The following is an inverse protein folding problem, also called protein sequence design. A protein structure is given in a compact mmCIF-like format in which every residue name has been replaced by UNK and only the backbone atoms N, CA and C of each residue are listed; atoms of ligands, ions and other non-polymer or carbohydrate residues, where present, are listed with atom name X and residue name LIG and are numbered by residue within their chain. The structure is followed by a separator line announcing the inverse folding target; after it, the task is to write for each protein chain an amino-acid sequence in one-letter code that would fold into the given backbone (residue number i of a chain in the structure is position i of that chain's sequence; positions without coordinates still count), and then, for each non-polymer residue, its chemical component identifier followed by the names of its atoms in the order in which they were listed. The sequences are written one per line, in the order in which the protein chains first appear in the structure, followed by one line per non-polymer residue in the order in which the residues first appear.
data_IF_140029370359
#
_entry.id   IF_140029370359
#
_cell.length_a   1.000
_cell.length_b   1.000
_cell.length_c   1.000
_cell.angle_alpha   90.00
_cell.angle_beta   90.00
_cell.angle_gamma   90.00
#
_symmetry.space_group_name_H-M   'P 1'
#
loop_
_entity.id
_entity.type
_entity.pdbx_description
1 polymer ?
#
# COMPACT_ATOMS: atom_id res chain seq x y z
N UNK A 1 17.62 -21.36 -3.39
CA UNK A 1 17.46 -20.13 -4.09
C UNK A 1 18.00 -19.15 -3.50
N UNK A 2 18.99 -18.12 -4.23
CA UNK A 2 18.74 -16.55 -4.01
C UNK A 2 17.51 -16.18 -4.40
N UNK A 3 17.32 -14.54 -3.75
CA UNK A 3 16.32 -13.72 -3.87
C UNK A 3 16.48 -12.08 -3.51
N UNK A 4 16.21 -11.53 -3.81
CA UNK A 4 16.47 -9.83 -3.54
C UNK A 4 15.16 -9.53 -2.81
N UNK A 5 13.82 -10.33 -3.40
CA UNK A 5 12.75 -10.20 -2.17
C UNK A 5 12.48 -10.33 -0.77
N UNK A 6 13.40 -9.26 0.04
CA UNK A 6 13.16 -9.54 1.24
C UNK A 6 11.63 -9.80 1.79
N UNK A 7 10.38 -8.90 1.41
CA UNK A 7 8.80 -8.78 1.37
C UNK A 7 8.63 -10.35 1.04
N UNK A 8 8.93 -11.28 -0.42
CA UNK A 8 8.37 -12.02 -0.52
C UNK A 8 8.90 -13.52 0.53
N UNK A 9 10.04 -13.27 1.01
CA UNK A 9 10.76 -13.79 2.05
C UNK A 9 9.84 -14.20 3.26
N UNK A 10 9.33 -12.97 3.71
CA UNK A 10 8.71 -12.62 5.29
C UNK A 10 7.43 -13.26 4.93
N UNK A 11 6.74 -13.02 3.60
CA UNK A 11 5.42 -13.77 3.11
C UNK A 11 5.55 -15.39 3.26
N UNK A 12 6.60 -15.49 2.92
CA UNK A 12 6.09 -17.23 3.20
C UNK A 12 7.12 -17.47 4.39
N UNK A 13 7.34 -16.90 5.67
CA UNK A 13 7.37 -16.96 6.52
C UNK A 13 6.12 -16.94 7.55
N UNK A 14 5.45 -16.01 6.63
CA UNK A 14 4.33 -15.20 7.77
C UNK A 14 3.82 -16.57 8.24
N UNK A 15 3.08 -16.26 9.78
CA UNK A 15 1.63 -17.32 9.51
C UNK A 15 0.27 -16.91 8.78
N UNK A 16 0.04 -18.25 7.68
CA UNK A 16 -1.09 -18.08 6.92
C UNK A 16 -2.72 -17.33 7.71
N UNK A 17 -2.64 -17.90 8.77
CA UNK A 17 -4.12 -17.96 9.96
C UNK A 17 -3.97 -16.16 10.10
N UNK A 18 -2.96 -15.57 10.33
CA UNK A 18 -2.37 -14.30 11.25
C UNK A 18 -2.31 -13.37 9.84
N UNK A 19 -1.99 -13.06 9.05
CA UNK A 19 -1.70 -12.40 7.81
C UNK A 19 -2.41 -12.52 6.71
N UNK A 20 -2.85 -11.27 5.55
CA UNK A 20 -3.80 -11.06 4.90
C UNK A 20 -3.29 -12.39 3.68
N UNK A 21 -4.31 -12.73 3.19
CA UNK A 21 -4.21 -14.04 2.21
C UNK A 21 -4.09 -13.86 1.12
N UNK A 22 -2.15 -14.24 0.56
CA UNK A 22 -1.96 -13.69 -0.65
C UNK A 22 -2.10 -14.50 -1.43
N UNK A 23 -3.01 -15.02 -2.71
CA UNK A 23 -3.06 -16.20 -3.19
C UNK A 23 -1.91 -16.93 -4.14
N UNK A 24 -1.06 -15.91 -4.42
CA UNK A 24 0.38 -16.36 -5.10
C UNK A 24 1.15 -16.84 -4.09
N UNK A 25 1.36 -16.69 -2.58
CA UNK A 25 1.94 -16.82 -1.79
C UNK A 25 1.54 -18.59 -0.73
N UNK A 26 0.32 -18.58 -1.09
CA UNK A 26 -0.46 -20.26 -1.02
C UNK A 26 0.09 -20.80 -2.18
N UNK A 27 -0.50 -20.71 -3.43
CA UNK A 27 0.02 -21.27 -4.71
C UNK A 27 1.93 -22.02 -4.04
N UNK A 28 2.65 -20.91 -4.00
CA UNK A 28 3.97 -21.18 -4.51
C UNK A 28 4.24 -21.87 -2.68
N UNK A 29 3.49 -22.26 -1.80
CA UNK A 29 3.67 -22.59 -0.28
C UNK A 29 3.24 -24.29 -0.65
N UNK A 30 1.95 -24.63 -1.57
CA UNK A 30 1.72 -25.69 -1.91
C UNK A 30 2.88 -26.57 -3.10
N UNK A 31 3.45 -25.57 -3.87
CA UNK A 31 4.61 -26.13 -4.65
C UNK A 31 5.82 -26.42 -3.55
N UNK A 32 6.42 -26.01 -3.14
CA UNK A 32 7.57 -26.33 -1.90
C UNK A 32 6.67 -27.59 -1.26
N UNK A 33 5.74 -27.40 -0.85
CA UNK A 33 4.96 -28.79 -0.15
C UNK A 33 5.36 -29.72 -0.85
N UNK A 34 5.02 -29.86 -1.83
CA UNK A 34 4.90 -31.08 -3.49
C UNK A 34 6.62 -31.22 -3.27
N UNK A 35 7.38 -30.48 -3.30
CA UNK A 35 8.99 -30.63 -3.35
C UNK A 35 9.83 -31.07 -2.56
N UNK A 36 9.45 -30.82 -1.23
CA UNK A 36 9.41 -31.76 -0.09
C UNK A 36 9.27 -32.99 -0.14
N UNK A 37 8.14 -33.00 -0.23
CA UNK A 37 7.65 -34.83 -0.46
C UNK A 37 7.87 -35.64 -1.75
N UNK A 38 8.35 -34.91 -2.70
CA UNK A 38 9.24 -35.37 -3.38
C UNK A 38 10.74 -35.90 -3.01
N UNK A 39 11.42 -35.37 -1.65
CA UNK A 39 12.55 -35.76 -1.59
C UNK A 39 13.47 -34.39 -1.37
N UNK A 40 13.01 -33.14 -2.32
CA UNK A 40 13.89 -32.24 -2.11
C UNK A 40 13.98 -31.09 -1.24
N UNK A 41 15.25 -30.57 -0.71
CA UNK A 41 15.23 -29.91 0.38
C UNK A 41 15.54 -28.33 0.07
N UNK A 42 14.79 -27.66 0.23
CA UNK A 42 14.77 -26.77 -0.76
C UNK A 42 15.17 -24.93 0.34
N UNK A 43 16.34 -24.31 0.21
CA UNK A 43 16.42 -23.06 1.36
C UNK A 43 16.72 -22.03 0.62
N UNK A 44 16.38 -20.77 1.01
CA UNK A 44 16.05 -19.87 0.89
C UNK A 44 17.01 -18.88 1.41
N UNK A 45 18.07 -18.29 0.46
CA UNK A 45 18.33 -16.73 1.03
C UNK A 45 18.28 -15.79 0.39
N UNK A 46 18.27 -14.26 1.16
CA UNK A 46 17.87 -13.17 0.85
C UNK A 46 19.54 -12.86 0.43
N UNK A 47 19.83 -12.11 -0.84
CA UNK A 47 20.84 -11.49 -1.19
C UNK A 47 20.40 -10.05 -1.66
N UNK A 48 21.13 -8.82 -0.97
CA UNK A 48 20.80 -7.36 -0.97
C UNK A 48 20.20 -7.17 -2.91
N UNK A 49 19.35 -6.42 -3.48
CA UNK A 49 19.53 -5.87 -4.85
C UNK A 49 20.67 -4.54 -5.49
N UNK A 50 21.07 -5.23 -6.31
CA UNK A 50 21.74 -3.96 -6.99
C UNK A 50 22.54 -3.35 -6.16
N UNK A 51 23.29 -4.30 -5.40
CA UNK A 51 24.78 -4.60 -4.76
C UNK A 51 26.06 -4.72 -5.31
N UNK A 52 26.06 -5.21 -6.82
CA UNK A 52 27.26 -5.64 -7.66
C UNK A 52 27.54 -6.90 -8.15
N UNK A 53 26.76 -7.91 -7.11
CA UNK A 53 26.64 -9.46 -7.39
C UNK A 53 26.47 -9.69 -8.86
N UNK A 54 27.29 -9.74 -9.56
CA UNK A 54 27.08 -10.05 -11.01
C UNK A 54 26.35 -11.42 -11.39
N UNK A 55 26.09 -12.19 -10.57
CA UNK A 55 25.08 -13.02 -10.99
C UNK A 55 23.57 -12.72 -10.72
N UNK A 56 23.54 -11.69 -9.54
CA UNK A 56 22.01 -11.09 -9.27
C UNK A 56 21.65 -9.72 -10.67
N UNK A 57 22.62 -9.24 -11.10
CA UNK A 57 22.32 -8.12 -12.00
C UNK A 57 22.11 -8.56 -13.58
N UNK A 58 22.86 -9.80 -13.80
CA UNK A 58 22.75 -10.44 -14.88
C UNK A 58 20.98 -11.12 -15.07
N UNK A 59 20.46 -12.01 -14.04
CA UNK A 59 18.97 -12.75 -13.90
C UNK A 59 18.18 -10.86 -13.79
N UNK A 60 18.67 -10.07 -13.01
CA UNK A 60 17.35 -8.32 -13.36
C UNK A 60 17.84 -8.19 -14.80
N UNK A 61 18.90 -7.83 -15.47
CA UNK A 61 18.80 -7.71 -17.02
C UNK A 61 17.93 -8.47 -17.70
N UNK A 62 17.98 -9.89 -17.12
CA UNK A 62 16.84 -10.59 -18.38
C UNK A 62 15.77 -10.62 -17.84
N UNK A 63 15.28 -10.63 -16.77
CA UNK A 63 13.85 -10.33 -15.96
C UNK A 63 13.20 -9.18 -16.69
N UNK A 64 14.50 -7.83 -16.90
CA UNK A 64 13.51 -6.69 -17.56
C UNK A 64 13.34 -6.98 -18.96
N UNK A 65 14.25 -7.28 -19.58
CA UNK A 65 14.50 -7.55 -21.09
C UNK A 65 13.23 -8.78 -21.45
N UNK A 66 13.25 -9.35 -20.62
CA UNK A 66 11.88 -10.24 -21.05
C UNK A 66 10.28 -9.77 -20.49
N UNK A 67 10.78 -9.02 -19.49
CA UNK A 67 9.07 -8.30 -18.92
C UNK A 67 7.98 -8.02 -20.09
N UNK A 68 8.46 -7.68 -21.37
CA UNK A 68 7.35 -6.98 -22.42
C UNK A 68 7.11 -8.38 -23.01
N UNK A 69 8.02 -9.38 -23.10
CA UNK A 69 7.62 -10.31 -23.65
C UNK A 69 6.36 -11.44 -23.27
N UNK A 70 5.73 -11.88 -22.28
CA UNK A 70 5.03 -12.54 -21.67
C UNK A 70 4.10 -11.87 -20.81
N UNK A 71 2.91 -11.68 -20.98
CA UNK A 71 1.95 -11.58 -20.25
C UNK A 71 1.68 -12.46 -19.29
N UNK A 72 0.88 -11.89 -17.81
CA UNK A 72 1.58 -12.58 -16.44
C UNK A 72 0.31 -13.81 -16.71
N UNK A 73 0.58 -14.38 -16.47
CA UNK A 73 -0.70 -15.70 -15.84
C UNK A 73 -1.87 -15.25 -15.34
N UNK A 74 -3.15 -15.15 -15.53
CA UNK A 74 -4.08 -15.01 -14.62
C UNK A 74 -4.42 -15.30 -12.94
N UNK A 75 -3.27 -15.09 -12.71
CA UNK A 75 -3.19 -15.16 -11.17
C UNK A 75 -4.22 -14.61 -10.47
N UNK A 76 -4.87 -14.53 -9.19
CA UNK A 76 -6.07 -13.72 -8.55
C UNK A 76 -5.31 -12.87 -7.89
N UNK A 77 -5.36 -11.33 -8.29
CA UNK A 77 -4.60 -10.65 -7.09
C UNK A 77 -5.21 -9.76 -6.26
N UNK A 78 -4.90 -9.97 -5.12
CA UNK A 78 -5.28 -9.50 -4.12
C UNK A 78 -6.44 -7.78 -4.35
N UNK A 79 -7.60 -7.30 -4.14
CA UNK A 79 -7.72 -6.57 -3.87
C UNK A 79 -6.89 -5.07 -3.09
N UNK A 80 -6.77 -5.69 -2.27
CA UNK A 80 -5.14 -4.76 -1.81
C UNK A 80 -4.37 -4.11 -2.14
N UNK A 81 -4.14 -4.45 -3.62
CA UNK A 81 -2.88 -4.39 -3.99
C UNK A 81 -3.16 -3.17 -4.78
N UNK A 82 -4.40 -2.96 -5.28
CA UNK A 82 -5.09 -1.37 -5.36
C UNK A 82 -5.06 -0.39 -4.70
N UNK A 83 -5.53 -1.16 -3.66
CA UNK A 83 -5.74 0.41 -2.66
C UNK A 83 -4.78 1.19 -2.63
N UNK A 84 -3.12 1.09 -2.68
CA UNK A 84 -2.43 2.19 -2.66
C UNK A 84 -2.92 2.74 -3.89
N UNK A 85 -3.08 2.56 -5.59
CA UNK A 85 -3.41 2.70 -6.93
C UNK A 85 -4.50 3.84 -6.35
N UNK A 86 -5.54 3.42 -5.96
CA UNK A 86 -6.57 4.59 -5.38
C UNK A 86 -6.64 5.15 -4.42
N UNK A 87 -5.80 4.83 -3.77
CA UNK A 87 -5.29 6.37 -2.50
C UNK A 87 -4.77 7.40 -3.17
N UNK A 88 -3.94 7.20 -3.99
CA UNK A 88 -3.15 7.93 -4.88
C UNK A 88 -3.40 8.77 -5.77
N UNK A 89 -4.94 7.82 -6.75
CA UNK A 89 -6.06 8.63 -7.75
C UNK A 89 -6.32 9.89 -6.93
N UNK A 90 -7.12 9.22 -5.31
CA UNK A 90 -8.28 9.89 -4.90
C UNK A 90 -7.57 11.15 -4.02
N UNK A 91 -6.36 11.27 -3.45
CA UNK A 91 -5.38 12.03 -3.01
C UNK A 91 -5.34 12.86 -4.39
N UNK A 92 -4.92 12.80 -5.90
CA UNK A 92 -4.64 13.68 -6.93
C UNK A 92 -5.51 14.55 -7.63
N UNK A 93 -6.56 14.02 -7.26
CA UNK A 93 -8.42 14.12 -7.06
C UNK A 93 -8.38 15.37 -6.59
N UNK A 94 -8.30 15.16 -5.55
CA UNK A 94 -9.16 16.34 -4.42
C UNK A 94 -7.61 16.95 -4.27
N UNK A 95 -6.48 16.87 -4.24
CA UNK A 95 -5.79 18.39 -4.52
C UNK A 95 -6.04 19.38 -5.77
N UNK A 96 -5.80 18.12 -7.27
CA UNK A 96 -6.56 19.07 -7.96
C UNK A 96 -7.51 20.08 -8.18
N UNK A 97 -9.04 19.44 -7.33
CA UNK A 97 -9.90 19.89 -6.95
C UNK A 97 -9.68 21.11 -6.14
N UNK A 98 -8.56 21.21 -5.09
CA UNK A 98 -8.66 22.21 -4.14
C UNK A 98 -7.98 23.10 -4.85
N UNK A 99 -6.99 22.74 -5.57
CA UNK A 99 -6.19 23.70 -6.85
C UNK A 99 -7.04 24.53 -7.13
N UNK A 100 -8.31 24.00 -7.61
CA UNK A 100 -9.56 24.95 -9.06
C UNK A 100 -10.28 25.64 -7.77
N UNK A 101 -10.19 25.49 -6.36
CA UNK A 101 -11.18 26.59 -6.09
C UNK A 101 -10.49 27.60 -5.86
N UNK A 102 -11.49 28.99 -5.89
CA UNK A 102 -10.88 30.28 -5.68
C UNK A 102 -9.58 30.65 -4.28
N UNK A 103 -9.00 31.16 -4.62
CA UNK A 103 -7.74 31.64 -3.60
C UNK A 103 -8.33 32.29 -2.23
N UNK A 104 -9.31 32.85 -2.03
CA UNK A 104 -10.39 33.07 -1.16
C UNK A 104 -11.15 32.55 -0.61
N UNK A 105 -11.28 31.36 -1.29
CA UNK A 105 -12.11 29.82 -0.37
C UNK A 105 -11.02 29.52 0.45
N UNK A 106 -11.70 28.99 1.65
CA UNK A 106 -11.01 28.59 3.02
C UNK A 106 -9.59 29.04 2.93
N UNK A 107 -9.20 30.29 2.71
CA UNK A 107 -7.87 30.78 2.83
C UNK A 107 -7.03 30.42 3.98
N UNK A 108 -8.03 30.83 5.26
CA UNK A 108 -7.19 29.78 6.73
C UNK A 108 -7.45 28.91 6.78
N UNK A 109 -8.15 27.69 6.79
CA UNK A 109 -7.30 26.06 6.24
C UNK A 109 -6.54 25.77 5.50
N UNK A 110 -6.67 26.31 4.15
CA UNK A 110 -5.52 26.83 3.11
C UNK A 110 -4.12 26.71 3.59
N UNK A 111 -3.84 27.64 4.70
CA UNK A 111 -2.44 27.55 5.47
C UNK A 111 -2.07 26.61 6.46
N UNK A 112 -3.17 26.12 6.80
CA UNK A 112 -2.96 25.01 8.32
C UNK A 112 -2.72 23.64 7.58
N UNK A 113 -3.72 22.95 6.52
CA UNK A 113 -3.92 21.93 6.00
C UNK A 113 -3.37 22.16 3.83
N UNK A 114 -2.11 22.63 3.46
CA UNK A 114 -2.09 22.34 2.29
C UNK A 114 -2.27 21.08 1.80
N UNK A 115 -1.87 20.14 2.39
CA UNK A 115 -2.51 18.72 1.57
C UNK A 115 -3.19 18.16 2.64
N UNK A 116 -4.50 17.08 2.03
CA UNK A 116 -4.76 15.57 2.91
C UNK A 116 -4.28 15.31 3.93
N UNK A 117 -4.58 15.26 5.07
CA UNK A 117 -4.06 14.68 6.46
C UNK A 117 -4.46 13.22 6.12
N UNK A 118 -2.93 12.57 6.55
CA UNK A 118 -3.15 11.07 6.47
C UNK A 118 -3.91 10.29 7.20
N UNK A 119 -4.40 10.87 8.37
CA UNK A 119 -5.03 10.70 9.55
C UNK A 119 -6.57 11.54 9.77
N UNK A 120 -7.75 11.22 10.28
CA UNK A 120 -8.61 11.89 10.14
C UNK A 120 -8.43 12.94 11.61
N UNK A 121 -8.97 14.22 11.50
CA UNK A 121 -9.08 15.29 11.91
C UNK A 121 -9.23 14.88 13.83
N UNK A 122 -10.08 13.69 13.76
CA UNK A 122 -10.05 12.84 15.59
C UNK A 122 -9.03 11.91 16.08
N UNK A 123 -8.42 11.86 15.09
CA UNK A 123 -6.94 10.87 15.51
C UNK A 123 -6.57 11.44 16.67
N UNK A 124 -6.74 10.50 17.65
CA UNK A 124 -5.77 10.94 19.18
C UNK A 124 -4.35 10.14 18.52
N UNK A 125 -3.54 11.76 18.44
CA UNK A 125 -2.10 10.83 18.87
C UNK A 125 -1.75 10.26 20.35
N UNK A 126 -1.23 9.01 19.81
CA UNK A 126 -0.27 8.59 21.28
C UNK A 126 0.62 9.70 21.90
N UNK A 127 0.02 9.84 22.87
CA UNK A 127 1.10 10.82 23.65
C UNK A 127 0.81 12.38 23.34
N UNK A 128 0.39 13.08 23.34
CA UNK A 128 0.08 14.77 23.92
C UNK A 128 -0.19 15.12 24.94
N UNK A 129 0.67 14.98 25.91
CA UNK A 129 0.28 16.09 27.68
C UNK A 129 -0.49 17.21 27.25
N UNK A 130 -1.32 17.39 28.35
CA UNK A 130 -2.33 18.48 28.16
C UNK A 130 -1.75 19.76 28.29
N UNK A 131 -1.08 20.90 27.32
CA UNK A 131 -0.47 21.93 27.41
C UNK A 131 -1.03 22.55 26.12
N UNK A 132 -2.50 23.01 25.29
CA UNK A 132 -2.48 23.94 25.11
C UNK A 132 -4.01 23.82 24.02
N UNK A 133 -4.91 24.44 24.62
CA UNK A 133 -6.23 24.28 24.22
C UNK A 133 -6.21 24.98 23.11
N UNK A 134 -6.16 23.77 21.91
CA UNK A 134 -6.64 24.29 20.63
C UNK A 134 -7.99 24.57 20.33
N UNK A 135 -8.79 25.06 20.37
CA UNK A 135 -10.45 25.15 20.76
C UNK A 135 -10.53 24.93 19.29
N UNK A 136 -10.59 24.06 18.65
CA UNK A 136 -11.38 23.50 17.25
C UNK A 136 -13.02 24.37 17.25
N UNK A 137 -13.27 24.98 16.17
CA UNK A 137 -14.25 25.52 16.38
C UNK A 137 -15.40 24.27 16.11
N UNK A 138 -17.04 24.58 16.27
CA UNK A 138 -17.65 23.45 15.87
C UNK A 138 -17.97 23.24 14.10
N UNK A 139 -17.85 22.19 13.40
CA UNK A 139 -18.01 22.29 12.08
C UNK A 139 -19.58 23.47 11.63
N UNK A 140 -19.21 24.05 10.34
CA UNK A 140 -20.29 24.48 9.81
C UNK A 140 -20.62 23.89 9.34
N UNK A 141 -21.49 22.81 9.68
CA UNK A 141 -22.60 21.92 8.46
C UNK A 141 -23.78 22.01 9.12
N UNK A 142 -24.57 23.23 9.25
CA UNK A 142 -26.13 23.23 9.29
C UNK A 142 -26.77 23.70 7.49
N UNK A 143 -26.61 22.59 7.03
CA UNK A 143 -27.83 22.71 5.71
C UNK A 143 -28.56 21.14 5.69
N UNK A 144 -29.69 21.62 6.91
CA UNK A 144 -30.76 20.41 7.11
C UNK A 144 -31.42 20.26 5.71
N UNK A 145 -31.45 19.84 4.68
CA UNK A 145 -31.91 19.15 3.72
C UNK A 145 -33.28 18.67 4.01
N UNK A 146 -34.58 18.83 4.41
CA UNK A 146 -35.51 17.86 4.44
C UNK A 146 -35.87 16.85 3.57
N UNK A 147 -35.74 15.72 3.60
CA UNK A 147 -36.79 14.88 2.67
C UNK A 147 -37.87 14.34 2.88
N UNK A 148 -39.02 15.04 3.04
CA UNK A 148 -40.23 14.47 2.44
C UNK A 148 -40.45 13.48 2.36
N UNK A 149 -40.79 12.02 2.65
CA UNK A 149 -41.28 10.66 1.62
C UNK A 149 -42.52 11.15 2.03
N UNK A 150 -43.62 11.28 0.89
CA UNK A 150 -44.96 11.21 0.80
C UNK A 150 -44.56 9.46 0.69
#
# INVERSE_FOLDING_TARGET
IATDSLSCLQALSSNVFKSHLFPLIITIRHFLFSLTESGSDIQFIWVPGHTGIAGNEFVDKLVKSSASLRCPPSTKIPWSDFISILRNCTSNLWLRHWGSLPLYFATWYRKISPTIPTLPWFHKPQSFSKTHNIVLPPPVWSYTTSFSFL
#
